data_IF_167333004612
#
_entry.id   IF_167333004612
#
_cell.length_a   1.000
_cell.length_b   1.000
_cell.length_c   1.000
_cell.angle_alpha   90.00
_cell.angle_beta   90.00
_cell.angle_gamma   90.00
#
_symmetry.space_group_name_H-M   'P 1'
#
loop_
_entity.id
_entity.type
_entity.pdbx_description
1 polymer ?
#
# COMPACT_ATOMS: atom_id res chain seq x y z
N UNK A 1 -2.55 27.91 -9.51
CA UNK A 1 -1.85 26.88 -9.74
C UNK A 1 -2.74 25.74 -9.30
N UNK A 2 -2.61 25.01 -10.02
CA UNK A 2 -3.35 23.66 -10.29
C UNK A 2 -2.60 22.39 -9.17
N UNK A 3 -2.79 21.76 -7.95
CA UNK A 3 -2.19 20.85 -7.80
C UNK A 3 -2.45 19.08 -8.09
N UNK A 4 -1.68 18.92 -8.75
CA UNK A 4 -1.75 17.02 -9.87
C UNK A 4 -1.52 16.24 -8.50
N UNK A 5 -2.68 15.47 -8.55
CA UNK A 5 -2.44 13.98 -7.83
C UNK A 5 -2.30 13.25 -8.35
N UNK A 6 -1.67 12.33 -9.05
CA UNK A 6 -1.21 11.13 -9.40
C UNK A 6 -1.41 9.83 -8.79
N UNK A 7 -2.60 8.88 -9.04
CA UNK A 7 -2.45 7.92 -8.59
C UNK A 7 -3.06 6.88 -9.04
N UNK A 8 -2.74 5.31 -9.02
CA UNK A 8 -3.72 4.07 -9.33
C UNK A 8 -4.69 3.58 -7.89
N UNK A 9 -3.98 4.55 -6.54
CA UNK A 9 -5.00 4.15 -5.37
C UNK A 9 -5.55 5.71 -4.69
N UNK A 10 -6.10 5.42 -3.46
CA UNK A 10 -6.64 6.25 -2.46
C UNK A 10 -6.16 7.97 -2.77
N UNK A 11 -4.56 8.05 -3.20
CA UNK A 11 -3.98 9.25 -2.29
C UNK A 11 -4.69 10.49 -3.63
N UNK A 12 -4.92 9.87 -4.71
CA UNK A 12 -5.78 11.21 -5.25
C UNK A 12 -6.77 12.09 -4.15
N UNK A 13 -7.46 11.24 -3.80
CA UNK A 13 -8.44 11.37 -3.05
C UNK A 13 -8.51 11.74 -2.01
N UNK A 14 -7.31 11.79 -1.02
CA UNK A 14 -6.84 12.64 0.00
C UNK A 14 -6.21 13.94 -0.56
N UNK A 15 -5.00 13.66 -1.64
CA UNK A 15 -5.00 14.71 -2.39
C UNK A 15 -6.52 16.10 -2.94
N UNK A 16 -6.94 15.64 -3.53
CA UNK A 16 -8.05 16.45 -4.00
C UNK A 16 -8.77 17.41 -2.50
N UNK A 17 -8.93 16.61 -1.38
CA UNK A 17 -9.26 17.16 -0.42
C UNK A 17 -8.57 18.21 0.68
N UNK A 18 -7.03 17.57 0.35
CA UNK A 18 -6.38 18.57 0.83
C UNK A 18 -6.30 20.05 0.03
N UNK A 19 -6.65 19.59 -0.97
CA UNK A 19 -6.13 20.62 -2.04
C UNK A 19 -7.98 21.89 -1.55
N UNK A 20 -8.91 21.48 -1.66
CA UNK A 20 -9.75 21.61 -1.28
C UNK A 20 -10.14 22.87 -0.10
N UNK A 21 -9.35 21.79 1.32
CA UNK A 21 -8.68 22.27 2.14
C UNK A 21 -8.39 23.81 2.09
N UNK A 22 -6.72 23.88 1.65
CA UNK A 22 -5.95 24.64 1.33
C UNK A 22 -6.64 25.44 0.10
N UNK A 23 -7.93 25.56 -0.31
CA UNK A 23 -8.53 26.54 -1.71
C UNK A 23 -7.76 26.69 -2.88
N UNK A 24 -7.08 25.84 -3.02
CA UNK A 24 -6.65 25.46 -3.98
C UNK A 24 -6.90 24.46 -4.96
N UNK A 25 -7.14 24.40 -6.16
CA UNK A 25 -7.53 23.89 -7.50
C UNK A 25 -6.70 22.28 -7.55
N UNK A 26 -7.40 21.38 -6.81
CA UNK A 26 -6.74 19.72 -6.81
C UNK A 26 -7.04 19.37 -7.80
N UNK A 27 -6.49 18.31 -8.97
CA UNK A 27 -6.47 17.74 -10.07
C UNK A 27 -5.90 16.36 -9.71
N UNK A 28 -7.70 15.28 -10.32
CA UNK A 28 -7.04 13.71 -9.82
C UNK A 28 -6.27 13.30 -11.33
N UNK A 29 -4.97 12.41 -11.33
CA UNK A 29 -4.80 11.66 -12.47
C UNK A 29 -4.88 10.12 -12.03
N UNK A 30 -5.99 9.43 -12.66
CA UNK A 30 -5.82 7.84 -12.27
C UNK A 30 -6.12 6.98 -13.71
N UNK A 31 -6.21 5.81 -13.46
CA UNK A 31 -6.51 4.74 -14.91
C UNK A 31 -8.00 4.33 -14.23
N UNK A 32 -8.35 4.66 -15.79
CA UNK A 32 -9.79 4.73 -15.87
C UNK A 32 -10.93 3.45 -15.70
N UNK A 33 -9.80 2.05 -15.63
CA UNK A 33 -9.78 1.18 -14.93
C UNK A 33 -10.56 1.00 -13.98
N UNK A 34 -10.40 2.11 -12.87
CA UNK A 34 -10.91 2.49 -10.94
C UNK A 34 -12.03 2.14 -11.26
N UNK A 35 -12.23 1.56 -9.02
CA UNK A 35 -14.13 1.11 -9.23
C UNK A 35 -14.52 2.60 -8.93
N UNK A 36 -16.22 2.44 -9.60
CA UNK A 36 -16.58 3.56 -10.02
C UNK A 36 -17.23 4.27 -8.59
N UNK A 37 -16.93 3.89 -7.74
CA UNK A 37 -17.08 4.74 -6.34
C UNK A 37 -15.97 5.80 -5.91
N UNK A 38 -14.89 5.40 -6.52
CA UNK A 38 -14.00 6.25 -6.73
C UNK A 38 -13.90 7.90 -7.59
N UNK A 39 -14.45 7.39 -8.59
CA UNK A 39 -15.03 8.61 -9.43
C UNK A 39 -16.44 9.19 -9.00
N UNK A 40 -17.19 8.91 -8.69
CA UNK A 40 -18.12 9.33 -7.95
C UNK A 40 -18.14 10.16 -6.71
N UNK A 41 -16.88 9.72 -6.03
CA UNK A 41 -16.12 10.32 -5.21
C UNK A 41 -15.85 11.51 -5.53
N UNK A 42 -14.53 11.43 -6.60
CA UNK A 42 -13.84 12.27 -7.09
C UNK A 42 -14.95 13.87 -7.68
N UNK A 43 -15.47 13.08 -8.56
CA UNK A 43 -16.32 14.28 -9.15
C UNK A 43 -17.39 14.79 -8.28
N UNK A 44 -17.81 14.36 -7.15
CA UNK A 44 -18.40 15.73 -5.92
C UNK A 44 -17.75 16.27 -5.07
N UNK A 45 -16.34 15.96 -5.36
CA UNK A 45 -15.21 16.85 -4.29
C UNK A 45 -14.47 17.80 -5.45
N UNK A 46 -13.83 17.53 -6.63
CA UNK A 46 -13.26 18.68 -7.89
C UNK A 46 -14.44 19.63 -7.75
N UNK A 47 -13.26 20.51 -8.19
CA UNK A 47 -14.36 21.87 -8.61
C UNK A 47 -14.46 22.27 -10.14
N UNK A 48 -14.56 20.88 -10.80
CA UNK A 48 -14.43 20.98 -12.51
C UNK A 48 -14.55 19.83 -12.55
N UNK A 49 -15.85 18.99 -13.74
CA UNK A 49 -15.18 17.66 -14.11
C UNK A 49 -13.89 17.13 -14.86
N UNK A 50 -13.34 18.22 -15.48
CA UNK A 50 -12.23 18.26 -16.12
C UNK A 50 -11.16 18.12 -15.96
N UNK A 51 -11.22 18.16 -13.66
CA UNK A 51 -10.09 18.19 -13.04
C UNK A 51 -10.00 16.28 -12.87
N UNK A 52 -10.78 15.54 -13.39
CA UNK A 52 -10.65 14.17 -13.54
C UNK A 52 -9.98 13.66 -14.61
N UNK A 53 -8.81 13.48 -14.54
CA UNK A 53 -8.12 13.29 -16.08
C UNK A 53 -7.67 11.33 -15.79
N UNK A 54 -8.72 10.60 -16.93
CA UNK A 54 -8.48 9.79 -16.96
C UNK A 54 -7.44 9.32 -17.44
N UNK A 55 -6.42 8.16 -17.51
CA UNK A 55 -5.36 7.39 -18.09
C UNK A 55 -5.78 6.20 -18.54
N UNK A 56 -4.70 5.53 -19.78
CA UNK A 56 -5.27 4.41 -19.86
C UNK A 56 -4.90 2.83 -19.21
N UNK A 57 -6.01 1.93 -18.77
CA UNK A 57 -5.59 0.90 -18.24
C UNK A 57 -6.06 0.39 -16.43
N UNK A 58 -5.51 -0.15 -15.61
CA UNK A 58 -6.11 -0.46 -14.75
C UNK A 58 -4.72 0.04 -12.92
N UNK A 59 -5.03 -0.77 -12.28
CA UNK A 59 -4.30 -0.78 -10.81
C UNK A 59 -2.66 -0.59 -11.70
N UNK A 60 -2.35 -1.81 -12.19
CA UNK A 60 -0.83 -1.35 -13.17
C UNK A 60 -0.35 -0.73 -13.88
N UNK A 61 -1.32 0.40 -13.88
CA UNK A 61 -0.65 1.37 -15.22
C UNK A 61 -0.34 2.65 -15.06
N UNK A 62 0.96 2.67 -14.35
CA UNK A 62 1.48 3.76 -13.55
C UNK A 62 2.32 4.62 -14.62
N UNK A 63 2.94 3.75 -15.78
CA UNK A 63 3.78 4.38 -16.88
C UNK A 63 2.75 5.29 -17.21
N UNK A 64 1.61 5.03 -18.11
CA UNK A 64 1.00 5.97 -18.42
C UNK A 64 0.04 7.20 -17.75
N UNK A 65 0.15 7.31 -16.25
CA UNK A 65 0.11 8.07 -15.48
C UNK A 65 1.29 9.39 -15.45
N UNK A 66 2.49 8.18 -15.57
CA UNK A 66 3.57 9.62 -15.97
C UNK A 66 4.15 10.11 -16.75
N UNK A 67 3.57 9.17 -18.09
CA UNK A 67 3.50 10.35 -19.40
C UNK A 67 2.44 11.37 -19.14
N UNK A 68 0.94 11.39 -18.38
CA UNK A 68 0.15 12.35 -18.55
C UNK A 68 1.07 13.33 -17.20
N UNK A 69 1.26 12.97 -16.34
CA UNK A 69 2.12 13.72 -15.45
C UNK A 69 3.39 14.97 -16.37
N UNK A 70 4.07 14.14 -17.47
CA UNK A 70 4.98 15.26 -17.86
C UNK A 70 4.30 15.75 -18.93
N UNK A 71 3.30 15.44 -19.92
CA UNK A 71 2.62 16.44 -20.69
C UNK A 71 1.82 17.90 -19.49
N UNK A 72 1.75 17.18 -18.25
CA UNK A 72 0.52 18.23 -17.89
C UNK A 72 1.73 19.30 -16.80
N UNK A 73 3.10 18.85 -16.55
CA UNK A 73 4.75 19.69 -15.95
C UNK A 73 4.64 20.61 -16.75
N UNK A 74 4.14 20.82 -18.55
CA UNK A 74 4.87 21.69 -19.35
C UNK A 74 4.20 22.86 -19.10
N UNK A 75 2.61 22.95 -18.51
CA UNK A 75 2.26 24.23 -17.63
C UNK A 75 2.81 24.71 -16.43
N UNK A 76 3.44 25.82 -16.24
CA UNK A 76 3.92 26.15 -14.81
C UNK A 76 3.18 26.62 -14.16
N UNK A 77 1.81 26.62 -14.55
CA UNK A 77 0.95 27.01 -13.76
C UNK A 77 0.33 25.71 -12.97
N UNK A 78 1.01 24.01 -13.22
CA UNK A 78 0.80 22.88 -12.18
C UNK A 78 1.44 22.29 -11.56
N UNK A 79 1.67 21.61 -10.44
CA UNK A 79 2.12 21.80 -9.65
C UNK A 79 2.23 19.95 -9.21
N UNK A 80 3.23 18.90 -10.04
CA UNK A 80 2.84 17.83 -9.62
C UNK A 80 3.28 17.36 -8.27
N UNK A 81 2.37 16.72 -7.50
CA UNK A 81 2.10 15.74 -6.23
C UNK A 81 2.96 14.27 -6.62
N UNK A 82 4.01 14.12 -6.87
CA UNK A 82 4.44 12.83 -7.32
C UNK A 82 4.58 11.52 -6.31
N UNK A 83 3.52 11.18 -5.46
CA UNK A 83 3.76 9.78 -4.63
C UNK A 83 5.00 9.26 -4.59
N UNK A 84 5.51 8.51 -5.55
CA UNK A 84 6.10 7.66 -6.00
C UNK A 84 8.11 8.08 -5.46
N UNK A 85 7.75 9.58 -5.86
CA UNK A 85 9.07 10.19 -6.20
C UNK A 85 9.08 11.21 -4.70
N UNK A 86 8.33 11.43 -4.26
CA UNK A 86 8.33 12.11 -2.81
C UNK A 86 8.79 11.92 -1.74
N UNK A 87 9.82 12.02 -1.36
CA UNK A 87 10.33 11.54 0.17
C UNK A 87 9.59 11.75 1.40
N UNK A 88 8.83 13.11 1.16
CA UNK A 88 8.11 13.23 2.10
C UNK A 88 6.95 12.24 2.56
N UNK A 89 6.44 11.27 1.40
CA UNK A 89 5.80 10.22 1.55
C UNK A 89 6.18 9.26 2.09
N UNK A 90 7.86 8.60 2.43
CA UNK A 90 8.31 8.28 3.13
C UNK A 90 8.55 8.24 4.39
N UNK A 91 8.80 9.53 4.68
CA UNK A 91 9.33 10.13 6.22
C UNK A 91 8.19 10.45 7.30
N UNK A 92 7.37 10.23 6.46
CA UNK A 92 5.83 10.62 7.11
C UNK A 92 5.53 9.37 7.73
N UNK A 93 5.70 8.16 7.04
CA UNK A 93 5.86 6.56 7.72
C UNK A 93 6.71 6.38 8.61
N UNK A 94 8.21 6.82 8.91
CA UNK A 94 9.22 6.88 9.33
C UNK A 94 8.51 7.48 10.58
N UNK A 95 8.30 8.74 10.45
CA UNK A 95 8.11 9.66 11.87
C UNK A 95 6.60 9.23 12.55
N UNK A 96 5.64 9.04 12.24
CA UNK A 96 4.28 8.87 12.75
C UNK A 96 3.71 7.25 12.16
N UNK A 97 3.69 6.42 11.28
CA UNK A 97 3.18 5.34 11.51
C UNK A 97 4.27 4.19 11.89
N UNK A 98 5.64 4.53 11.91
CA UNK A 98 6.08 3.49 12.58
C UNK A 98 6.30 3.51 14.05
N UNK A 99 5.92 4.80 14.74
CA UNK A 99 6.00 5.17 16.13
C UNK A 99 4.39 4.56 16.73
N UNK A 100 3.70 5.00 16.13
CA UNK A 100 2.17 4.71 16.18
C UNK A 100 1.73 2.94 16.49
N UNK A 101 2.64 2.51 15.17
CA UNK A 101 2.66 0.95 15.23
C UNK A 101 3.39 0.18 16.73
N UNK A 102 4.86 1.24 16.75
CA UNK A 102 5.67 0.67 17.95
C UNK A 102 4.55 0.93 19.25
N UNK A 103 3.90 1.75 19.83
CA UNK A 103 3.03 1.94 20.28
C UNK A 103 1.82 0.91 20.85
N UNK A 104 1.12 0.58 19.15
CA UNK A 104 0.63 -0.57 19.52
C UNK A 104 0.73 -1.60 19.74
N UNK A 105 2.13 -2.18 19.20
CA UNK A 105 2.91 -3.29 19.60
C UNK A 105 2.90 -3.32 21.10
N UNK A 106 3.52 -2.47 21.74
CA UNK A 106 4.35 -2.49 23.02
C UNK A 106 2.89 -2.47 23.79
N UNK A 107 1.80 -2.27 23.97
CA UNK A 107 0.57 -2.29 24.13
C UNK A 107 -0.11 -3.25 24.52
N UNK A 108 -0.35 -4.51 23.21
CA UNK A 108 -0.40 -5.93 22.77
C UNK A 108 0.86 -6.25 24.24
N UNK A 109 1.92 -6.06 24.08
CA UNK A 109 3.28 -7.11 24.35
C UNK A 109 2.91 -6.94 25.93
N UNK A 110 2.92 -5.69 26.75
CA UNK A 110 2.15 -5.58 27.73
C UNK A 110 1.36 -6.93 28.85
N UNK A 111 -0.04 -7.22 28.11
CA UNK A 111 -0.23 -8.61 28.29
C UNK A 111 0.28 -9.93 27.87
N UNK A 112 1.76 -9.97 27.19
CA UNK A 112 2.31 -11.07 26.56
C UNK A 112 3.55 -10.59 26.99
N UNK A 113 4.52 -10.61 28.24
CA UNK A 113 5.83 -10.30 28.08
C UNK A 113 6.88 -11.00 27.57
N UNK A 114 6.53 -12.29 26.73
CA UNK A 114 7.62 -12.59 26.27
C UNK A 114 7.62 -12.42 24.33
N UNK A 115 6.24 -11.43 23.83
CA UNK A 115 6.67 -11.11 22.66
C UNK A 115 7.20 -10.45 22.20
N UNK A 116 7.80 -10.65 20.91
CA UNK A 116 8.49 -10.15 20.61
C UNK A 116 8.32 -9.52 18.71
N UNK A 117 8.63 -8.21 18.45
CA UNK A 117 8.37 -7.81 16.90
C UNK A 117 9.60 -8.73 16.37
N UNK A 118 9.37 -9.61 15.45
CA UNK A 118 10.03 -10.26 14.65
C UNK A 118 9.71 -9.63 13.09
N UNK A 119 8.50 -8.98 12.80
CA UNK A 119 8.64 -8.83 10.87
C UNK A 119 7.57 -7.67 11.26
N UNK A 120 7.78 -6.41 10.25
CA UNK A 120 6.43 -5.78 9.37
C UNK A 120 6.26 -6.37 8.20
N UNK A 121 5.16 -6.07 7.92
CA UNK A 121 4.51 -6.81 6.55
C UNK A 121 3.91 -5.60 5.77
N UNK A 122 3.98 -4.82 4.89
CA UNK A 122 3.06 -4.20 4.02
C UNK A 122 3.49 -4.30 2.29
N UNK A 123 2.04 -4.72 1.66
CA UNK A 123 2.05 -4.42 0.60
C UNK A 123 2.28 -3.28 -0.55
N UNK A 124 2.98 -3.42 -1.28
CA UNK A 124 3.50 -2.04 -1.54
C UNK A 124 2.81 -1.28 -2.74
N UNK A 125 2.62 -0.32 -2.19
CA UNK A 125 2.12 0.94 -3.17
C UNK A 125 3.15 1.69 -4.13
N UNK A 126 2.93 3.16 -3.25
CA UNK A 126 3.80 3.82 -3.08
C UNK A 126 5.04 3.60 -2.62
N UNK A 127 5.78 2.49 -2.17
CA UNK A 127 6.40 2.31 -1.14
C UNK A 127 6.46 4.07 0.02
N UNK A 128 5.33 4.44 0.55
CA UNK A 128 5.38 4.86 1.38
C UNK A 128 5.13 4.10 2.81
N UNK A 129 3.85 3.57 3.34
CA UNK A 129 3.81 2.93 4.24
C UNK A 129 4.99 1.71 4.39
N UNK A 130 5.48 1.01 3.92
CA UNK A 130 6.56 0.05 4.32
C UNK A 130 7.68 0.80 4.73
N UNK A 131 8.10 1.94 4.64
CA UNK A 131 8.76 2.68 5.40
C UNK A 131 8.88 2.76 6.91
N UNK A 132 7.66 2.57 7.60
CA UNK A 132 7.31 2.32 8.76
C UNK A 132 8.40 1.07 9.61
N UNK A 133 8.44 0.04 8.17
CA UNK A 133 9.24 -0.61 8.68
C UNK A 133 10.78 -0.48 8.93
N UNK A 134 11.15 0.57 8.64
CA UNK A 134 12.69 1.13 9.01
C UNK A 134 12.59 1.27 10.38
N UNK A 135 11.87 2.44 10.72
CA UNK A 135 11.69 2.84 12.14
C UNK A 135 11.28 1.55 13.10
N UNK A 136 10.47 0.31 12.68
CA UNK A 136 10.16 -0.99 13.58
C UNK A 136 11.99 -1.82 13.24
N UNK A 137 12.82 -1.44 12.26
CA UNK A 137 13.66 -2.31 12.59
C UNK A 137 14.77 -1.46 13.29
N UNK A 138 15.02 -0.41 12.98
CA UNK A 138 16.00 0.42 14.07
C UNK A 138 15.33 -0.02 15.38
N UNK A 139 14.25 0.07 15.87
CA UNK A 139 13.68 -0.09 17.36
C UNK A 139 13.91 -1.24 18.10
N UNK A 140 13.13 -2.34 16.79
CA UNK A 140 12.90 -4.09 17.44
C UNK A 140 13.62 -4.89 16.77
N UNK A 141 14.78 -4.78 15.81
CA UNK A 141 15.12 -5.45 14.73
C UNK A 141 13.97 -6.52 14.06
N UNK A 142 12.70 -6.03 13.35
CA UNK A 142 12.32 -6.44 12.42
C UNK A 142 12.52 -6.60 11.26
N UNK A 143 12.35 -7.72 10.58
CA UNK A 143 12.40 -8.03 9.59
C UNK A 143 11.30 -7.31 8.97
N UNK A 144 11.40 -6.94 7.51
CA UNK A 144 11.03 -5.79 6.06
C UNK A 144 10.50 -6.69 5.20
N UNK A 145 8.86 -6.63 5.37
CA UNK A 145 8.35 -8.00 4.46
C UNK A 145 7.62 -6.79 3.31
N UNK A 146 8.51 -7.01 1.82
CA UNK A 146 7.11 -6.22 0.81
C UNK A 146 6.28 -7.57 0.32
N UNK A 147 5.39 -7.08 0.07
CA UNK A 147 4.32 -7.81 -0.55
C UNK A 147 3.80 -7.33 -1.78
N UNK A 148 4.15 -7.80 -3.03
CA UNK A 148 3.19 -7.21 -4.17
C UNK A 148 2.29 -8.12 -4.97
N UNK A 149 1.73 -8.12 -6.50
CA UNK A 149 0.36 -9.17 -6.50
C UNK A 149 1.52 -10.53 -7.24
N UNK A 150 0.61 -11.60 -7.14
CA UNK A 150 1.27 -12.74 -7.94
C UNK A 150 1.29 -12.67 -9.43
N UNK A 151 -0.17 -12.21 -9.71
CA UNK A 151 -0.60 -11.32 -11.24
C UNK A 151 0.38 -10.56 -11.81
N UNK A 152 1.07 -9.93 -11.37
CA UNK A 152 2.00 -8.64 -12.05
C UNK A 152 3.51 -8.64 -10.82
N UNK A 153 3.99 -9.63 -10.50
CA UNK A 153 4.86 -9.55 -9.24
C UNK A 153 5.85 -8.83 -9.63
N UNK A 154 6.82 -7.68 -9.55
CA UNK A 154 7.72 -6.66 -9.80
C UNK A 154 8.97 -6.96 -9.25
N UNK A 155 9.00 -7.60 -7.63
CA UNK A 155 10.16 -7.67 -7.20
C UNK A 155 10.58 -8.83 -7.51
N UNK A 156 9.56 -9.84 -7.66
CA UNK A 156 10.09 -11.46 -8.02
C UNK A 156 9.98 -11.28 -9.19
N UNK A 157 9.41 -11.18 -10.62
CA UNK A 157 9.76 -11.58 -11.95
C UNK A 157 9.45 -10.15 -12.55
N UNK A 158 9.96 -8.71 -12.36
CA UNK A 158 9.95 -7.71 -12.96
C UNK A 158 8.66 -7.43 -13.73
N UNK A 159 7.64 -7.72 -13.20
CA UNK A 159 6.58 -6.54 -13.31
C UNK A 159 5.24 -7.05 -14.75
N UNK A 160 5.01 -8.18 -14.81
CA UNK A 160 4.89 -8.61 -16.26
C UNK A 160 3.14 -8.49 -15.58
N UNK A 161 1.35 -8.54 -16.16
CA UNK A 161 0.52 -8.84 -15.88
C UNK A 161 -0.45 -7.41 -15.52
N UNK A 162 -1.37 -8.33 -14.56
CA UNK A 162 -2.62 -6.87 -14.01
C UNK A 162 -3.57 -7.87 -12.95
N UNK A 163 -3.86 -6.98 -11.72
CA UNK A 163 -4.23 -7.57 -11.10
C UNK A 163 -5.56 -6.85 -10.43
N UNK A 164 -6.29 -7.29 -9.41
CA UNK A 164 -7.16 -6.52 -8.78
C UNK A 164 -6.98 -6.18 -7.65
N UNK A 165 -5.85 -6.57 -6.67
CA UNK A 165 -5.50 -5.93 -5.72
C UNK A 165 -4.97 -4.50 -5.54
N UNK A 166 -6.50 -4.24 -5.42
CA UNK A 166 -6.36 -2.22 -5.74
C UNK A 166 -5.56 -1.64 -4.30
N UNK A 167 -4.58 -0.76 -4.77
CA UNK A 167 -4.11 0.34 -3.82
C UNK A 167 -2.27 -0.41 -4.02
N UNK A 168 -1.64 -1.47 -4.40
CA UNK A 168 -1.01 -1.72 -4.55
C UNK A 168 -0.39 -1.27 -6.00
N UNK A 169 1.33 -1.06 -6.30
CA UNK A 169 1.86 -0.14 -7.27
C UNK A 169 3.18 -1.49 -7.68
N UNK A 170 2.68 -1.80 -9.07
CA UNK A 170 2.75 -2.88 -10.04
C UNK A 170 3.77 -2.25 -11.17
N UNK A 171 4.98 -3.10 -11.54
CA UNK A 171 5.32 -3.04 -13.25
C UNK A 171 6.76 -2.03 -12.64
N UNK A 172 6.67 -1.38 -11.88
CA UNK A 172 7.81 -0.36 -11.02
C UNK A 172 8.73 -0.64 -9.95
N UNK A 173 9.60 -0.37 -9.23
CA UNK A 173 10.02 -0.03 -8.05
C UNK A 173 10.27 1.90 -7.84
N UNK A 174 9.15 1.50 -7.02
CA UNK A 174 9.11 3.35 -6.38
C UNK A 174 10.50 3.95 -5.95
N UNK A 175 10.63 5.26 -6.47
CA UNK A 175 11.82 5.80 -6.26
C UNK A 175 12.20 5.97 -4.23
N UNK A 176 11.09 6.33 -3.92
CA UNK A 176 11.11 6.37 -2.39
C UNK A 176 10.97 5.10 -1.17
N UNK A 177 11.36 3.94 -2.32
CA UNK A 177 11.22 2.36 -1.50
C UNK A 177 13.02 2.24 -1.21
N UNK A 178 13.46 1.90 -0.02
CA UNK A 178 14.56 1.53 0.63
C UNK A 178 14.58 0.01 0.40
N UNK A 179 15.19 -0.59 -0.72
CA UNK A 179 14.83 -1.84 -1.42
C UNK A 179 16.45 -2.53 -0.76
N UNK A 180 17.19 -1.43 -0.53
CA UNK A 180 18.64 -2.54 0.34
C UNK A 180 17.69 -2.80 1.78
N UNK A 181 16.77 -1.85 2.76
CA UNK A 181 16.56 -2.52 3.59
C UNK A 181 15.60 -3.64 4.01
N UNK A 182 14.65 -3.83 2.40
CA UNK A 182 13.95 -5.33 2.60
C UNK A 182 14.64 -6.66 2.85
N UNK A 183 13.63 -7.45 3.76
CA UNK A 183 14.47 -8.85 3.79
C UNK A 183 13.55 -9.69 3.55
N UNK A 184 12.36 -9.54 3.30
CA UNK A 184 11.33 -10.73 2.38
C UNK A 184 10.46 -9.90 1.40
N UNK A 185 10.89 -10.07 -0.15
CA UNK A 185 9.58 -10.24 -0.78
C UNK A 185 8.54 -11.34 -1.03
N UNK A 186 7.74 -11.09 -1.15
CA UNK A 186 6.13 -11.94 -1.12
C UNK A 186 5.11 -11.46 -1.88
N UNK A 187 4.85 -12.47 -2.97
CA UNK A 187 3.32 -12.46 -4.09
C UNK A 187 2.26 -13.14 -3.71
N UNK A 188 1.20 -12.42 -3.44
CA UNK A 188 -0.19 -12.74 -2.96
C UNK A 188 -1.00 -12.75 -4.22
N UNK A 189 -1.54 -13.81 -4.26
CA UNK A 189 -2.52 -13.99 -5.96
C UNK A 189 -3.92 -13.35 -5.18
N UNK A 190 -4.71 -12.28 -6.26
CA UNK A 190 -5.72 -11.50 -6.51
C UNK A 190 -7.06 -12.76 -6.07
N UNK A 191 -6.86 -13.91 -6.49
CA UNK A 191 -7.89 -14.79 -6.44
C UNK A 191 -8.19 -14.78 -4.83
N UNK A 192 -6.67 -15.06 -4.49
CA UNK A 192 -7.03 -15.21 -2.71
C UNK A 192 -7.89 -14.19 -2.13
N UNK A 193 -7.43 -12.42 -2.60
CA UNK A 193 -7.92 -11.60 -2.06
C UNK A 193 -9.35 -11.32 -2.02
N UNK A 194 -9.45 -11.66 -3.48
CA UNK A 194 -11.00 -11.58 -3.67
C UNK A 194 -11.78 -12.33 -3.14
N UNK A 195 -11.43 -14.06 -3.10
CA UNK A 195 -12.04 -14.77 -2.43
C UNK A 195 -12.30 -14.69 -1.09
N UNK A 196 -11.20 -14.06 -0.22
CA UNK A 196 -11.41 -13.54 1.33
C UNK A 196 -12.00 -12.40 1.34
N UNK A 197 -12.02 -11.77 0.66
CA UNK A 197 -12.96 -10.27 0.90
C UNK A 197 -14.41 -10.70 0.52
N UNK A 198 -15.03 -11.60 -0.41
CA UNK A 198 -16.16 -11.53 -0.53
C UNK A 198 -16.72 -13.11 0.44
N UNK A 199 -15.74 -13.60 0.90
CA UNK A 199 -15.80 -14.70 2.62
C UNK A 199 -16.45 -13.19 3.56
N UNK A 200 -15.69 -12.38 3.54
CA UNK A 200 -15.74 -11.64 4.92
C UNK A 200 -16.78 -10.58 4.91
N UNK A 201 -17.52 -10.55 3.56
CA UNK A 201 -18.56 -9.56 3.35
C UNK A 201 -20.07 -10.36 3.07
N UNK A 202 -20.04 -11.38 3.19
CA UNK A 202 -21.41 -12.06 2.84
C UNK A 202 -21.97 -13.19 3.99
N UNK A 203 -23.29 -13.05 4.04
CA UNK A 203 -24.17 -13.49 5.28
C UNK A 203 -23.56 -15.07 5.26
N UNK A 204 -23.10 -15.73 4.48
CA UNK A 204 -22.95 -17.20 4.00
C UNK A 204 -20.98 -17.21 4.89
N UNK A 205 -20.33 -16.22 4.75
CA UNK A 205 -18.99 -16.50 5.05
C UNK A 205 -19.33 -15.80 6.76
N UNK A 206 -19.41 -15.16 6.67
CA UNK A 206 -19.78 -14.48 8.43
C UNK A 206 -20.72 -15.55 9.51
N UNK A 207 -21.18 -16.40 8.91
CA UNK A 207 -21.67 -17.75 9.60
C UNK A 207 -20.95 -18.31 9.71
N UNK A 208 -19.93 -18.50 8.70
CA UNK A 208 -18.81 -19.79 8.06
C UNK A 208 -17.81 -19.22 9.59
N UNK A 209 -17.59 -17.82 9.70
CA UNK A 209 -16.35 -17.71 10.78
C UNK A 209 -16.55 -17.74 12.00
N UNK A 210 -18.37 -17.54 12.59
CA UNK A 210 -18.17 -17.66 13.47
C UNK A 210 -18.48 -19.78 13.92
N UNK A 211 -18.70 -20.29 12.64
CA UNK A 211 -18.63 -21.36 13.38
C UNK A 211 -17.34 -22.34 13.52
N UNK A 212 -16.31 -20.98 12.84
CA UNK A 212 -15.01 -21.35 13.05
C UNK A 212 -14.34 -20.50 14.84
N UNK A 213 -15.42 -20.07 15.29
CA UNK A 213 -15.35 -19.75 16.84
C UNK A 213 -14.86 -18.25 17.40
N UNK A 214 -15.14 -17.85 15.81
CA UNK A 214 -14.93 -16.35 16.17
C UNK A 214 -16.55 -15.63 16.59
N UNK A 215 -16.53 -14.68 17.60
CA UNK A 215 -17.60 -13.51 17.55
C UNK A 215 -18.53 -13.46 16.81
N UNK A 216 -19.24 -13.06 16.72
CA UNK A 216 -20.52 -11.82 15.89
C UNK A 216 -19.37 -10.58 15.98
N UNK A 217 -18.89 -10.21 16.71
CA UNK A 217 -18.31 -8.83 16.95
C UNK A 217 -16.69 -8.72 15.82
N UNK A 218 -15.96 -10.22 15.90
CA UNK A 218 -14.91 -10.31 15.44
C UNK A 218 -14.91 -10.94 14.26
N UNK A 219 -15.83 -11.33 13.77
CA UNK A 219 -16.24 -12.19 12.31
C UNK A 219 -16.62 -10.69 11.60
N UNK A 220 -17.35 -9.63 12.12
CA UNK A 220 -17.86 -8.30 11.57
C UNK A 220 -16.89 -7.55 11.34
N UNK A 221 -15.89 -7.78 12.13
CA UNK A 221 -14.28 -6.77 11.91
C UNK A 221 -13.65 -7.16 11.15
N UNK A 222 -13.98 -7.92 10.23
CA UNK A 222 -13.24 -8.69 9.20
C UNK A 222 -13.12 -8.17 7.80
N UNK A 223 -14.88 -7.55 8.02
CA UNK A 223 -14.77 -5.95 6.85
C UNK A 223 -14.07 -5.03 6.94
N UNK A 224 -13.35 -4.93 8.32
CA UNK A 224 -12.43 -3.75 7.62
C UNK A 224 -10.96 -3.81 6.97
N UNK A 225 -11.40 -4.87 6.47
CA UNK A 225 -10.19 -5.52 5.18
C UNK A 225 -10.28 -5.39 4.18
N UNK A 226 -10.05 -4.72 3.17
CA UNK A 226 -10.00 -4.15 1.63
C UNK A 226 -8.80 -5.03 1.21
N UNK A 227 -8.78 -4.85 0.17
CA UNK A 227 -8.08 -6.49 -1.09
C UNK A 227 -6.38 -5.86 -0.09
N UNK A 228 -6.00 -4.95 -0.41
CA UNK A 228 -4.36 -5.21 -0.10
C UNK A 228 -4.11 -5.49 1.54
N UNK A 229 -5.22 -5.18 2.63
CA UNK A 229 -5.27 -5.49 3.81
C UNK A 229 -5.14 -6.98 4.13
N UNK A 230 -6.22 -7.31 3.19
CA UNK A 230 -6.47 -9.12 2.98
C UNK A 230 -4.57 -9.65 2.53
N UNK A 231 -4.30 -8.62 1.73
CA UNK A 231 -2.93 -9.38 1.17
C UNK A 231 -1.85 -9.19 2.62
N UNK A 232 -1.71 -7.98 3.15
CA UNK A 232 -0.88 -8.04 4.23
C UNK A 232 -0.90 -9.02 5.18
N UNK A 233 -2.34 -9.77 5.46
CA UNK A 233 -2.62 -10.85 6.50
C UNK A 233 -2.02 -12.31 5.50
N UNK A 234 -2.41 -12.45 4.48
CA UNK A 234 -1.86 -13.28 4.20
C UNK A 234 -0.26 -13.20 3.72
N UNK A 235 0.14 -12.36 3.25
CA UNK A 235 2.37 -11.96 3.55
C UNK A 235 2.56 -12.32 4.82
N UNK A 236 1.56 -12.17 5.81
CA UNK A 236 2.13 -12.03 6.98
C UNK A 236 2.11 -13.61 7.86
N UNK A 237 1.00 -14.38 6.81
CA UNK A 237 0.80 -15.97 7.41
C UNK A 237 2.31 -16.47 6.53
N UNK A 238 2.57 -16.50 5.21
CA UNK A 238 3.76 -16.35 4.76
C UNK A 238 4.79 -16.76 5.32
N UNK A 239 5.09 -15.67 5.77
CA UNK A 239 6.50 -14.71 6.63
C UNK A 239 6.81 -15.86 7.63
N UNK A 240 5.66 -15.99 8.33
CA UNK A 240 5.72 -16.14 9.76
C UNK A 240 5.91 -17.99 9.27
N UNK A 241 5.57 -18.91 8.29
CA UNK A 241 5.88 -19.77 8.16
C UNK A 241 7.46 -20.21 7.18
N UNK A 242 7.86 -19.07 6.71
CA UNK A 242 9.14 -19.13 5.85
C UNK A 242 9.72 -18.94 7.14
N UNK A 243 9.77 -17.76 7.88
CA UNK A 243 11.05 -17.50 8.89
C UNK A 243 10.94 -18.44 10.31
N UNK A 244 10.00 -19.58 9.84
CA UNK A 244 9.23 -20.68 11.41
C UNK A 244 9.16 -20.06 12.53
N UNK A 245 8.59 -18.80 12.53
CA UNK A 245 7.88 -17.67 13.48
C UNK A 245 7.25 -18.57 14.81
N UNK A 246 7.66 -18.42 15.88
CA UNK A 246 6.67 -18.64 17.11
C UNK A 246 5.62 -18.37 17.35
N UNK A 247 5.21 -18.48 18.38
CA UNK A 247 3.93 -18.03 19.12
C UNK A 247 4.42 -16.79 19.84
N UNK A 248 5.70 -16.53 20.13
CA UNK A 248 6.16 -15.67 20.93
C UNK A 248 6.90 -14.32 20.19
N UNK A 249 6.40 -14.74 18.69
CA UNK A 249 7.20 -13.78 17.77
C UNK A 249 5.89 -13.05 17.04
N UNK A 250 5.37 -11.77 16.66
CA UNK A 250 4.76 -11.32 16.66
C UNK A 250 5.02 -10.25 14.99
N UNK A 251 4.11 -10.68 13.88
CA UNK A 251 4.40 -9.96 12.85
C UNK A 251 3.46 -8.21 12.74
N UNK A 252 3.87 -7.39 12.65
CA UNK A 252 2.92 -6.21 12.75
C UNK A 252 3.04 -5.98 10.91
N UNK A 253 1.30 -5.55 11.20
CA UNK A 253 1.30 -5.22 9.48
C UNK A 253 -0.11 -4.31 9.88
N UNK A 254 -0.91 -3.74 8.29
CA UNK A 254 -1.64 -2.50 8.18
C UNK A 254 -3.10 -2.98 7.59
N UNK A 255 -3.88 -2.85 7.66
CA UNK A 255 -5.74 -3.11 7.43
C UNK A 255 -5.38 -1.37 6.53
N UNK A 256 -5.24 -1.31 5.21
CA UNK A 256 -4.83 -0.29 4.76
C UNK A 256 -6.50 0.32 4.54
N UNK A 257 -7.46 -0.02 3.95
CA UNK A 257 -8.70 0.30 4.05
C UNK A 257 -9.72 -1.08 4.36
N UNK A 258 -11.10 -0.64 4.16
CA UNK A 258 -11.97 -1.38 4.43
C UNK A 258 -13.12 -1.32 3.16
N UNK A 259 -14.08 -2.85 3.63
CA UNK A 259 -15.00 -2.66 2.03
C UNK A 259 -16.05 -2.22 1.38
N UNK A 260 -15.93 -0.53 2.30
CA UNK A 260 -16.76 0.22 1.92
C UNK A 260 -16.61 0.78 0.47
N UNK A 261 -15.28 0.67 0.39
CA UNK A 261 -14.39 1.40 -0.87
C UNK A 261 -14.74 0.52 -2.14
N UNK A 262 -15.09 -0.87 -2.40
CA UNK A 262 -15.09 -1.60 -2.85
C UNK A 262 -16.18 -2.57 -3.51
N UNK A 263 -17.47 -2.04 -3.13
CA UNK A 263 -18.89 -2.01 -3.36
C UNK A 263 -19.26 -3.08 -4.69
N UNK A 264 -18.85 -2.35 -5.24
CA UNK A 264 -18.68 -2.47 -6.87
C UNK A 264 -18.16 -3.62 -7.71
N UNK A 265 -17.36 -4.26 -6.56
CA UNK A 265 -16.49 -5.12 -6.84
C UNK A 265 -17.13 -6.59 -6.30
N UNK A 266 -18.08 -6.83 -5.31
CA UNK A 266 -18.93 -7.78 -5.03
C UNK A 266 -19.24 -8.41 -6.46
N UNK A 267 -19.86 -7.76 -7.19
CA UNK A 267 -20.56 -8.34 -8.06
C UNK A 267 -20.12 -9.62 -9.32
N UNK A 268 -18.76 -8.46 -9.38
CA UNK A 268 -17.82 -9.15 -10.33
C UNK A 268 -17.08 -10.05 -9.77
N UNK A 269 -16.45 -10.42 -8.60
CA UNK A 269 -16.13 -11.32 -8.14
C UNK A 269 -17.33 -12.50 -7.50
N UNK A 270 -18.53 -12.07 -7.46
CA UNK A 270 -19.44 -13.59 -7.67
C UNK A 270 -19.41 -13.68 -8.89
N UNK A 271 -20.18 -13.20 -9.67
CA UNK A 271 -19.90 -13.79 -10.84
C UNK A 271 -18.53 -14.29 -11.68
N UNK A 272 -17.23 -13.64 -11.37
CA UNK A 272 -16.17 -14.33 -12.23
C UNK A 272 -15.47 -15.41 -11.25
N UNK A 273 -15.68 -15.76 -9.61
CA UNK A 273 -14.44 -16.61 -9.08
C UNK A 273 -15.84 -17.66 -8.35
N UNK A 274 -16.81 -17.04 -8.46
CA UNK A 274 -18.12 -18.63 -7.74
C UNK A 274 -19.50 -18.84 -8.87
N UNK A 275 -18.94 -18.27 -9.75
CA UNK A 275 -20.06 -18.57 -11.08
C UNK A 275 -21.69 -18.22 -10.59
N UNK A 276 -21.91 -16.97 -10.04
CA UNK A 276 -23.09 -16.49 -9.86
C UNK A 276 -23.68 -16.80 -8.05
N UNK A 277 -23.14 -17.52 -7.82
CA UNK A 277 -23.50 -17.93 -6.18
C UNK A 277 -22.75 -18.89 -5.45
N UNK A 278 -22.77 -17.87 -4.23
CA UNK A 278 -21.64 -18.50 -2.90
C UNK A 278 -22.56 -18.37 -1.57
N UNK A 279 -22.60 -20.01 -1.24
CA UNK A 279 -23.03 -20.60 -0.20
C UNK A 279 -22.17 -21.05 0.85
N UNK A 280 -22.90 -21.81 1.94
CA UNK A 280 -21.77 -22.50 2.75
C UNK A 280 -20.67 -23.69 2.22
N UNK A 281 -20.88 -24.44 1.66
CA UNK A 281 -19.75 -25.40 0.59
C UNK A 281 -18.56 -24.16 0.07
N UNK A 282 -19.31 -23.11 -0.87
CA UNK A 282 -18.11 -22.07 -1.06
C UNK A 282 -17.12 -21.32 -0.07
N UNK A 283 -17.96 -21.04 1.35
CA UNK A 283 -17.69 -20.33 2.48
C UNK A 283 -16.54 -20.97 2.84
N UNK A 284 -16.76 -22.66 3.18
CA UNK A 284 -15.82 -23.34 3.98
C UNK A 284 -14.44 -23.49 2.97
N UNK A 285 -14.94 -23.67 1.56
CA UNK A 285 -13.73 -23.86 0.59
C UNK A 285 -12.94 -22.59 0.36
N UNK A 286 -13.01 -21.86 0.45
CA UNK A 286 -12.76 -20.06 -0.06
C UNK A 286 -11.69 -20.11 1.70
N UNK A 287 -12.45 -20.45 3.28
CA UNK A 287 -11.68 -20.29 3.99
C UNK A 287 -10.35 -21.29 4.17
N UNK A 288 -10.27 -22.71 4.13
CA UNK A 288 -9.61 -23.89 4.04
C UNK A 288 -8.74 -23.63 3.24
N UNK A 289 -9.17 -23.09 1.86
CA UNK A 289 -7.76 -23.13 0.95
C UNK A 289 -6.68 -21.88 1.01
N UNK A 290 -7.90 -20.73 1.15
CA UNK A 290 -6.67 -19.00 1.26
C UNK A 290 -6.39 -18.89 2.32
N UNK A 291 -6.70 -19.06 3.59
CA UNK A 291 -6.70 -18.99 5.28
C UNK A 291 -6.03 -19.77 5.65
N UNK A 292 -6.63 -21.05 5.84
CA UNK A 292 -5.90 -21.51 6.63
C UNK A 292 -4.70 -23.11 5.55
N UNK A 293 -4.89 -23.15 4.29
CA UNK A 293 -4.16 -23.28 3.02
C UNK A 293 -2.95 -22.34 2.74
N UNK A 294 -2.40 -21.17 2.84
CA UNK A 294 -2.01 -20.43 3.13
C UNK A 294 -0.35 -21.01 2.62
N UNK A 295 0.62 -21.55 1.53
CA UNK A 295 1.77 -22.08 2.00
C UNK A 295 2.60 -20.96 1.86
N UNK A 296 3.92 -21.31 1.52
CA UNK A 296 5.22 -20.82 1.36
C UNK A 296 5.23 -20.65 -0.35
N UNK A 297 4.93 -20.69 -0.66
CA UNK A 297 5.26 -20.47 -2.43
C UNK A 297 5.36 -19.41 -2.78
N UNK A 298 6.08 -18.79 -3.80
CA UNK A 298 5.96 -17.24 -4.23
C UNK A 298 6.51 -16.31 -3.07
N UNK A 299 8.03 -16.71 -2.15
CA UNK A 299 8.02 -15.86 -1.45
C UNK A 299 9.17 -15.89 -1.61
N UNK A 300 10.27 -15.18 -0.80
CA UNK A 300 11.70 -15.05 -0.94
C UNK A 300 12.39 -14.29 -0.49
N UNK A 301 13.02 -14.88 0.38
CA UNK A 301 14.36 -14.65 1.62
C UNK A 301 15.11 -13.60 1.05
N UNK A 302 15.64 -12.60 0.58
CA UNK A 302 16.41 -11.55 -0.28
C UNK A 302 17.64 -11.49 0.13
N UNK A 303 18.17 -11.99 -0.97
CA UNK A 303 20.20 -11.98 -0.86
C UNK A 303 20.40 -10.88 -1.14
N UNK A 304 21.64 -10.30 -0.61
CA UNK A 304 22.23 -8.92 -1.30
C UNK A 304 22.05 -9.23 -2.75
N UNK A 305 22.53 -9.66 -3.28
CA UNK A 305 22.11 -10.01 -4.75
C UNK A 305 20.36 -9.34 -5.17
N UNK A 306 19.57 -10.09 -4.64
CA UNK A 306 18.24 -10.22 -4.98
C UNK A 306 18.29 -8.89 -4.55
N UNK A 307 18.54 -7.77 -3.62
CA UNK A 307 18.49 -6.97 -3.18
C UNK A 307 18.65 -5.69 -4.83
N UNK A 308 19.94 -6.18 -5.28
CA UNK A 308 20.34 -5.13 -5.80
C UNK A 308 19.88 -5.40 -7.69
N UNK A 309 19.19 -6.88 -7.39
CA UNK A 309 18.71 -6.77 -8.91
C UNK A 309 17.31 -6.37 -8.23
N UNK A 310 16.47 -6.40 -7.59
CA UNK A 310 15.40 -5.39 -7.54
C UNK A 310 15.37 -3.55 -7.44
N UNK A 311 16.61 -3.35 -7.15
CA UNK A 311 17.08 -1.98 -7.08
C UNK A 311 17.42 -1.56 -8.20
N UNK A 312 18.03 -2.59 -9.05
CA UNK A 312 18.54 -1.93 -10.49
C UNK A 312 17.30 -1.62 -11.23
N UNK A 313 16.18 -2.84 -10.85
CA UNK A 313 14.63 -2.81 -11.47
C UNK A 313 14.35 -1.02 -12.16
N UNK A 314 14.71 -0.33 -10.80
CA UNK A 314 14.23 1.01 -10.83
C UNK A 314 15.14 1.74 -11.66
N UNK A 315 15.93 1.35 -12.33
CA UNK A 315 17.06 2.06 -12.92
C UNK A 315 15.96 2.55 -13.76
N UNK A 316 15.34 1.53 -15.12
CA UNK A 316 14.15 1.81 -16.03
C UNK A 316 13.38 2.65 -15.91
N UNK A 317 12.85 2.63 -15.00
CA UNK A 317 11.87 3.83 -14.43
C UNK A 317 12.55 5.06 -14.39
N UNK A 318 13.30 5.25 -13.25
CA UNK A 318 13.75 6.86 -12.58
C UNK A 318 14.68 7.36 -13.55
N UNK A 319 15.71 6.49 -13.77
CA UNK A 319 16.89 7.11 -14.57
C UNK A 319 16.23 7.19 -16.43
N UNK A 320 16.29 6.07 -16.80
CA UNK A 320 15.41 6.21 -18.03
C UNK A 320 14.41 6.78 -18.70
N UNK A 321 13.74 6.89 -18.00
CA UNK A 321 12.09 7.14 -18.16
C UNK A 321 11.75 9.00 -17.67
N UNK A 322 12.32 8.95 -16.62
CA UNK A 322 11.76 9.86 -15.52
C UNK A 322 13.26 10.73 -15.51
N UNK A 323 14.83 10.74 -16.21
CA UNK A 323 15.14 11.74 -16.26
C UNK A 323 15.94 11.43 -15.25
N UNK A 324 16.04 10.88 -13.79
CA UNK A 324 17.12 11.12 -12.77
C UNK A 324 18.41 10.63 -12.85
N UNK A 325 19.04 11.26 -12.25
CA UNK A 325 20.53 10.88 -12.84
C UNK A 325 20.82 9.73 -12.28
N UNK A 326 22.22 8.86 -12.74
CA UNK A 326 22.63 7.92 -12.22
C UNK A 326 23.51 7.42 -10.85
N UNK A 327 24.03 9.29 -10.15
CA UNK A 327 24.14 9.84 -9.33
C UNK A 327 23.42 9.71 -8.16
N UNK A 328 22.34 10.70 -8.42
CA UNK A 328 21.40 10.53 -7.62
C UNK A 328 20.45 9.09 -6.85
N UNK A 329 20.23 8.19 -8.50
CA UNK A 329 19.33 6.98 -8.20
C UNK A 329 20.91 6.38 -7.27
N UNK A 330 21.92 6.07 -7.20
CA UNK A 330 23.05 5.30 -6.69
C UNK A 330 22.71 5.67 -4.57
N UNK A 331 22.93 6.99 -4.79
CA UNK A 331 22.90 7.63 -3.43
C UNK A 331 21.85 6.61 -2.63
N UNK A 332 20.59 6.20 -3.38
CA UNK A 332 19.85 5.47 -2.12
C UNK A 332 20.13 4.07 -1.52
N UNK A 333 21.16 3.39 -2.17
CA UNK A 333 21.98 2.46 -1.78
C UNK A 333 22.36 2.44 -0.67
N UNK A 334 22.91 3.52 0.29
CA UNK A 334 23.26 3.78 1.24
C UNK A 334 21.97 3.99 2.20
N UNK A 335 22.42 3.47 3.65
CA UNK A 335 21.17 3.67 4.09
C UNK A 335 21.61 5.07 4.97
N UNK A 336 23.33 5.23 5.14
CA UNK A 336 23.31 6.49 5.50
C UNK A 336 22.08 7.43 4.61
N UNK A 337 22.19 7.55 3.68
CA UNK A 337 21.08 8.53 2.35
C UNK A 337 20.11 8.50 3.35
N UNK A 338 19.17 7.38 3.50
CA UNK A 338 17.72 6.91 4.09
C UNK A 338 17.79 7.79 5.42
N UNK A 339 18.89 7.24 6.33
CA UNK A 339 19.12 8.05 7.73
C UNK A 339 19.05 8.99 7.50
N UNK A 340 19.79 10.05 7.00
CA UNK A 340 20.03 11.80 6.57
C UNK A 340 18.33 12.31 6.38
N UNK A 341 17.85 11.70 5.72
CA UNK A 341 16.44 12.57 5.27
C UNK A 341 15.57 12.58 6.58
N UNK A 342 15.96 11.89 7.47
CA UNK A 342 14.95 12.35 8.89
C UNK A 342 15.23 13.58 9.01
N UNK A 343 16.54 14.30 8.98
CA UNK A 343 17.14 15.32 9.28
C UNK A 343 15.86 16.51 8.81
N UNK A 344 15.83 16.21 7.55
CA UNK A 344 14.57 16.99 7.28
C UNK A 344 12.89 17.27 7.87
N UNK A 345 12.46 16.32 8.89
CA UNK A 345 11.34 16.49 9.77
C UNK A 345 11.02 17.26 10.88
N UNK A 346 12.07 17.96 11.38
CA UNK A 346 12.08 19.33 12.30
C UNK A 346 12.11 20.15 11.56
N UNK A 347 12.49 20.43 10.46
CA UNK A 347 12.50 21.22 9.35
C UNK A 347 11.19 21.52 8.95
N UNK A 348 10.37 20.30 8.50
CA UNK A 348 9.30 20.54 7.76
C UNK A 348 8.50 20.88 9.32
N UNK A 349 8.28 20.33 10.13
CA UNK A 349 7.38 20.40 11.45
C UNK A 349 7.85 22.31 12.14
N UNK A 350 8.83 22.70 11.67
CA UNK A 350 8.90 24.04 11.95
C UNK A 350 8.10 24.95 10.66
N UNK A 351 8.39 24.55 9.50
CA UNK A 351 7.55 24.92 8.72
C UNK A 351 6.27 24.84 8.08
N UNK A 352 5.86 23.71 8.76
CA UNK A 352 4.22 23.38 9.02
C UNK A 352 3.40 24.59 10.23
N UNK A 353 4.58 24.22 11.09
CA UNK A 353 4.29 25.41 12.14
C UNK A 353 3.88 27.20 12.05
N UNK A 354 4.85 27.11 11.00
CA UNK A 354 4.25 28.82 10.45
C UNK A 354 3.46 29.04 9.51
N UNK A 355 3.38 27.82 9.02
CA UNK A 355 2.14 27.89 8.01
C UNK A 355 0.88 27.76 8.66
N UNK A 356 0.80 27.36 9.95
CA UNK A 356 -0.34 27.10 10.38
C UNK A 356 -0.52 28.54 11.08
N UNK A 357 0.56 29.35 11.64
CA UNK A 357 0.16 30.68 12.16
C UNK A 357 0.27 31.54 11.04
N UNK A 358 0.52 31.61 10.53
CA UNK A 358 -0.01 32.83 8.84
C UNK A 358 -1.46 32.30 7.96
N UNK A 359 -2.08 31.48 8.55
CA UNK A 359 -3.20 30.85 8.28
C UNK A 359 -3.99 31.31 8.98
N UNK A 360 -3.78 31.44 10.67
CA UNK A 360 -4.74 31.74 11.36
C UNK A 360 -5.51 30.21 12.05
N UNK A 361 -4.83 29.38 11.64
CA UNK A 361 -5.11 27.82 11.73
C UNK A 361 -4.91 27.30 13.10
N UNK A 362 -5.34 27.53 14.51
CA UNK A 362 -4.88 27.55 15.95
C UNK A 362 -5.28 25.42 15.68
N UNK A 363 -3.95 25.40 16.57
CA UNK A 363 -3.80 23.59 16.28
C UNK A 363 -4.27 23.83 18.01
N UNK A 364 -5.94 23.67 18.21
CA UNK A 364 -6.38 23.25 19.08
C UNK A 364 -6.05 22.17 19.80
#
# INVERSE_FOLDING_TARGET
HRAIWPSTGNYCRGGVAISKLLQSRGVAVLPEGMSEERFEWLSKWTSDPSDVIRTYGTESNVKEIYDKCNELAEDPGNVIFNQFCEFGNHLVHVSVTGPAMAKAFEAVKASHPGLRAAAFTSATGSAGTIAAGDYLKDQYGTKIVAAEALECPTMLYNGFGEHNIQGIGDKHIPYIHNVMNTDVAVAISDQATDSLFYLFNSDAGQAHLQSRGLSESEARAMIDFGFSGICNVLSSIKTAKLLGLGKDEAIITVATDGADLYRSEEAKILAKRFGGSFGEAEAKQVFDHHMMGTDTDNILALSEMDKNRIFNLGYFTWVEQQGVTVEEFEKRRSQEFWKGLRDLVPVWDRMIGEFNRDSGVSVG
#
